data_IF_462565929027
#
_entry.id   IF_462565929027
#
_cell.length_a   1.000
_cell.length_b   1.000
_cell.length_c   1.000
_cell.angle_alpha   90.00
_cell.angle_beta   90.00
_cell.angle_gamma   90.00
#
_symmetry.space_group_name_H-M   'P 1'
#
loop_
_entity.id
_entity.type
_entity.pdbx_description
1 polymer ?
#
# COMPACT_ATOMS: atom_id res chain seq x y z
N UNK A 1 7.38 6.55 22.22
CA UNK A 1 7.51 5.13 22.44
C UNK A 1 7.59 4.84 20.78
N UNK A 2 8.13 5.02 20.03
CA UNK A 2 9.36 4.74 18.92
C UNK A 2 8.78 2.81 18.91
N UNK A 3 8.10 2.09 18.32
CA UNK A 3 7.84 0.60 18.12
C UNK A 3 9.16 0.23 17.54
N UNK A 4 9.80 -1.16 17.50
CA UNK A 4 10.96 -1.35 17.32
C UNK A 4 10.59 -2.05 15.93
N UNK A 5 9.56 -1.88 15.33
CA UNK A 5 9.03 -1.96 13.85
C UNK A 5 9.22 -1.13 12.39
N UNK A 6 9.48 -0.08 13.23
CA UNK A 6 9.55 1.46 12.49
C UNK A 6 11.02 1.30 11.50
N UNK A 7 11.80 1.28 11.66
CA UNK A 7 13.03 1.12 10.94
C UNK A 7 13.23 -0.11 10.29
N UNK A 8 11.90 -1.39 10.39
CA UNK A 8 12.42 -2.60 9.72
C UNK A 8 11.05 -2.36 8.27
N UNK A 9 10.55 -1.71 9.00
CA UNK A 9 9.42 -1.05 7.85
C UNK A 9 10.13 -0.22 6.86
N UNK A 10 10.70 0.57 6.88
CA UNK A 10 11.63 1.89 6.40
C UNK A 10 12.85 1.19 5.79
N UNK A 11 13.09 0.11 5.92
CA UNK A 11 13.89 -0.55 5.32
C UNK A 11 13.14 -1.73 4.01
N UNK A 12 12.84 -2.12 4.18
CA UNK A 12 11.43 -3.06 3.36
C UNK A 12 10.82 -1.66 2.33
N UNK A 13 10.31 -0.69 2.61
CA UNK A 13 9.61 0.12 1.93
C UNK A 13 11.23 0.89 0.80
N UNK A 14 11.95 1.44 1.22
CA UNK A 14 13.26 1.14 0.60
C UNK A 14 13.74 1.09 -0.28
N UNK A 15 13.80 -0.77 0.35
CA UNK A 15 14.31 -1.78 -0.83
C UNK A 15 12.99 -2.00 -1.98
N UNK A 16 11.69 -1.65 -1.57
CA UNK A 16 10.80 -2.49 -2.60
C UNK A 16 10.41 -0.69 -3.57
N UNK A 17 10.71 0.45 -3.02
CA UNK A 17 11.00 1.66 -3.75
C UNK A 17 12.05 1.28 -4.88
N UNK A 18 13.23 1.15 -4.89
CA UNK A 18 14.29 0.88 -5.55
C UNK A 18 14.05 -0.09 -6.72
N UNK A 19 12.95 -1.31 -6.88
CA UNK A 19 13.15 -2.29 -7.42
C UNK A 19 11.41 -2.21 -8.27
N UNK A 20 10.71 -1.34 -7.87
CA UNK A 20 9.47 -0.98 -8.70
C UNK A 20 9.31 0.52 -8.87
N UNK A 21 9.52 0.98 -8.28
CA UNK A 21 9.40 3.16 -8.53
C UNK A 21 8.93 3.31 -7.74
N UNK A 22 8.62 5.09 -7.32
CA UNK A 22 7.57 5.32 -6.28
C UNK A 22 5.96 4.77 -6.09
N UNK A 23 6.30 4.80 -5.05
CA UNK A 23 5.17 4.41 -4.86
C UNK A 23 3.34 5.38 -5.17
N UNK A 24 3.44 6.52 -5.30
CA UNK A 24 2.41 6.84 -5.69
C UNK A 24 2.43 6.97 -7.37
N UNK A 25 3.80 6.99 -7.92
CA UNK A 25 3.73 6.75 -9.67
C UNK A 25 2.79 5.40 -9.84
N UNK A 26 3.16 4.30 -9.06
CA UNK A 26 2.65 3.08 -9.17
C UNK A 26 1.06 2.86 -8.50
N UNK A 27 0.30 3.48 -7.72
CA UNK A 27 -0.80 3.65 -7.25
C UNK A 27 -1.79 4.75 -8.76
N UNK A 28 -1.11 5.72 -9.15
CA UNK A 28 -1.49 6.25 -9.97
C UNK A 28 -1.96 5.73 -10.80
N UNK A 29 -0.47 4.78 -11.64
CA UNK A 29 -1.10 3.80 -12.87
C UNK A 29 -2.03 2.64 -12.30
N UNK A 30 -2.46 2.08 -11.49
CA UNK A 30 -2.79 0.97 -10.67
C UNK A 30 -4.65 1.79 -10.85
N UNK A 31 -4.41 3.27 -10.55
CA UNK A 31 -5.98 3.50 -10.13
C UNK A 31 -6.70 4.04 -11.83
N UNK A 32 -5.68 4.51 -12.92
CA UNK A 32 -6.17 4.57 -14.18
C UNK A 32 -6.59 3.24 -14.73
N UNK A 33 -5.74 2.07 -14.34
CA UNK A 33 -6.44 0.80 -14.89
C UNK A 33 -7.34 0.23 -14.19
N UNK A 34 -7.83 0.37 -12.88
CA UNK A 34 -9.10 -0.12 -12.38
C UNK A 34 -10.07 0.78 -12.70
N UNK A 35 -9.88 2.00 -12.98
CA UNK A 35 -11.12 3.04 -13.52
C UNK A 35 -11.53 2.67 -14.92
N UNK A 36 -10.11 2.41 -16.08
CA UNK A 36 -10.41 1.62 -17.26
C UNK A 36 -11.05 0.60 -17.41
N UNK A 37 -11.18 -0.44 -16.73
CA UNK A 37 -11.45 -1.52 -16.43
C UNK A 37 -12.96 -1.79 -16.04
N UNK A 38 -12.76 -0.96 -14.82
CA UNK A 38 -14.35 -0.90 -14.34
C UNK A 38 -15.45 -0.03 -14.97
N UNK A 39 -14.99 0.77 -16.36
CA UNK A 39 -15.66 1.67 -16.46
C UNK A 39 -16.31 3.15 -16.07
N UNK A 40 -15.27 3.49 -15.24
CA UNK A 40 -15.09 4.64 -14.03
C UNK A 40 -14.14 5.61 -14.17
N UNK A 41 -14.33 6.47 -13.81
CA UNK A 41 -13.05 7.43 -13.38
C UNK A 41 -12.22 7.18 -12.72
N UNK A 42 -10.67 7.22 -13.07
CA UNK A 42 -9.40 6.84 -12.62
C UNK A 42 -9.57 7.08 -10.97
N UNK A 43 -9.41 5.70 -10.37
CA UNK A 43 -9.22 5.71 -8.91
C UNK A 43 -7.96 6.60 -7.89
N UNK A 44 -8.12 7.64 -7.24
CA UNK A 44 -7.11 8.56 -6.54
C UNK A 44 -5.97 7.44 -5.97
N UNK A 45 -4.74 7.85 -5.98
CA UNK A 45 -3.47 6.77 -5.41
C UNK A 45 -4.10 6.50 -4.28
N UNK A 46 -4.40 7.59 -3.36
CA UNK A 46 -4.49 7.19 -1.83
C UNK A 46 -5.54 6.36 -1.29
N UNK A 47 -6.45 6.37 -2.16
CA UNK A 47 -7.72 4.97 -2.79
C UNK A 47 -6.94 3.94 -2.84
N UNK A 48 -6.67 4.07 -3.87
CA UNK A 48 -5.81 2.73 -4.13
C UNK A 48 -4.75 2.02 -2.75
N UNK A 49 -3.87 2.39 -2.28
CA UNK A 49 -3.17 2.47 -1.05
C UNK A 49 -4.48 1.80 0.02
N UNK A 50 -5.53 2.56 -0.07
CA UNK A 50 -6.81 1.66 1.06
C UNK A 50 -7.15 1.15 0.91
N UNK A 51 -7.37 0.37 -0.44
CA UNK A 51 -7.97 -0.90 -1.19
C UNK A 51 -7.06 -2.00 -1.13
N UNK A 52 -5.46 -1.12 -1.50
CA UNK A 52 -4.91 -2.32 -0.97
C UNK A 52 -4.76 -3.13 0.18
N UNK A 53 -4.94 -1.96 1.55
CA UNK A 53 -5.13 -2.34 2.88
C UNK A 53 -5.88 -3.13 3.10
N UNK A 54 -7.14 -3.17 2.55
CA UNK A 54 -8.21 -3.83 2.59
C UNK A 54 -8.19 -5.22 2.03
N UNK A 55 -7.46 -5.79 0.67
CA UNK A 55 -6.81 -6.87 0.41
C UNK A 55 -6.63 -7.36 1.35
N UNK A 56 -5.25 -7.19 2.29
CA UNK A 56 -4.61 -7.54 3.20
C UNK A 56 -5.32 -8.24 4.53
N UNK A 57 -6.64 -7.22 4.85
CA UNK A 57 -6.90 -7.34 6.03
C UNK A 57 -7.81 -8.18 5.46
N UNK A 58 -8.49 -8.76 4.48
CA UNK A 58 -9.72 -9.57 4.34
C UNK A 58 -8.23 -11.26 4.06
N UNK A 59 -7.34 -11.18 4.16
CA UNK A 59 -6.18 -12.11 3.79
C UNK A 59 -5.82 -12.61 5.05
N UNK A 60 -6.06 -12.05 6.62
CA UNK A 60 -6.11 -11.93 7.46
C UNK A 60 -6.79 -12.30 8.36
N UNK A 61 -8.31 -12.45 7.94
CA UNK A 61 -9.46 -12.99 8.59
C UNK A 61 -9.51 -14.52 8.00
N UNK A 62 -8.44 -14.71 7.37
CA UNK A 62 -8.42 -16.26 6.89
C UNK A 62 -7.12 -17.00 7.36
N UNK A 63 -6.13 -16.13 7.71
CA UNK A 63 -4.70 -16.24 8.03
C UNK A 63 -4.29 -15.17 8.82
N UNK A 64 -4.56 -15.38 10.49
CA UNK A 64 -3.82 -14.24 10.77
C UNK A 64 -2.96 -14.31 11.42
N UNK A 65 -1.57 -15.67 11.36
CA UNK A 65 -0.86 -15.69 11.29
C UNK A 65 0.19 -15.37 10.73
N UNK A 66 -0.13 -14.80 9.12
CA UNK A 66 0.52 -14.73 8.09
C UNK A 66 1.38 -13.26 8.39
N UNK A 67 2.39 -12.99 8.70
CA UNK A 67 3.25 -11.91 9.27
C UNK A 67 3.14 -10.82 8.27
N UNK A 68 3.82 -11.38 7.01
CA UNK A 68 4.16 -10.52 5.77
C UNK A 68 2.29 -9.83 5.27
N UNK A 69 1.21 -9.90 5.86
CA UNK A 69 0.04 -9.76 5.27
C UNK A 69 0.24 -8.42 6.31
N UNK A 70 0.48 -8.17 7.48
CA UNK A 70 0.10 -7.61 8.51
C UNK A 70 1.63 -6.39 8.12
N UNK A 71 2.39 -6.69 7.92
CA UNK A 71 3.83 -5.62 7.49
C UNK A 71 3.16 -4.76 5.92
N UNK A 72 2.63 -5.63 5.30
CA UNK A 72 2.09 -4.90 4.15
C UNK A 72 1.19 -3.69 4.02
N UNK A 73 0.14 -4.48 4.61
CA UNK A 73 -0.93 -3.43 5.40
C UNK A 73 -0.33 -2.77 5.83
N UNK A 74 0.61 -2.43 6.44
CA UNK A 74 1.33 -0.97 7.06
C UNK A 74 2.14 -0.51 6.33
N UNK A 75 2.46 -1.04 5.42
CA UNK A 75 3.72 -0.47 3.96
C UNK A 75 2.20 0.37 3.46
N UNK A 76 1.21 0.02 2.86
CA UNK A 76 0.18 0.70 2.07
C UNK A 76 -0.72 2.01 3.15
N UNK A 77 -0.78 1.72 4.29
CA UNK A 77 -1.00 2.90 5.27
C UNK A 77 -0.09 4.03 5.62
N UNK A 78 0.85 3.46 5.15
CA UNK A 78 2.55 4.70 4.95
C UNK A 78 2.34 5.30 4.15
N UNK A 79 2.18 4.58 3.07
CA UNK A 79 2.23 5.01 1.47
C UNK A 79 1.10 5.98 1.35
N UNK A 80 -0.53 5.79 1.93
CA UNK A 80 -1.27 6.75 1.89
C UNK A 80 -1.37 7.80 2.84
N UNK A 81 -1.10 8.02 3.47
CA UNK A 81 -0.34 9.02 4.63
C UNK A 81 0.68 9.95 3.87
N UNK A 82 1.82 9.15 3.01
CA UNK A 82 2.70 10.20 3.02
C UNK A 82 2.11 10.81 1.51
N UNK A 83 1.74 9.93 0.43
CA UNK A 83 0.76 10.65 -1.10
C UNK A 83 -0.03 12.02 -0.51
N UNK A 84 -0.58 11.97 0.77
CA UNK A 84 -1.83 12.95 1.55
C UNK A 84 -0.95 13.75 2.03
N UNK A 85 0.20 13.86 2.28
CA UNK A 85 0.97 14.88 2.75
C UNK A 85 1.91 15.54 1.82
N UNK A 86 2.08 15.06 0.28
CA UNK A 86 2.97 16.06 -0.54
C UNK A 86 2.05 16.72 -0.84
#
# INVERSE_FOLDING_TARGET
MSLPQDAKLQEVLDSREAEYGGALENFERIGKVWGALLNIEPIPPYQVALLMDALKTVRLFNNPTHNDSWVDKLGYIHHAVEIMNQ
#
